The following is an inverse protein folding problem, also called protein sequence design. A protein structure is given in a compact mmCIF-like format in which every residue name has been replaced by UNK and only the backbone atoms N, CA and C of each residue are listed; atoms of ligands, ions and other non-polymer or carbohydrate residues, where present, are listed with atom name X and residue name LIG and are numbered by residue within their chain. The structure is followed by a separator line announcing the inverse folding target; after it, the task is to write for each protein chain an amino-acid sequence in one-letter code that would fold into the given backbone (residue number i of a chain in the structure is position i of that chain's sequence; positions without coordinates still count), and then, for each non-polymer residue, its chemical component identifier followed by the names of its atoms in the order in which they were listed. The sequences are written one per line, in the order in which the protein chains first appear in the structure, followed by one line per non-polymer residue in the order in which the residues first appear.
data_IF_738226863570
#
_entry.id   IF_738226863570
#
_cell.length_a   1.000
_cell.length_b   1.000
_cell.length_c   1.000
_cell.angle_alpha   90.00
_cell.angle_beta   90.00
_cell.angle_gamma   90.00
#
_symmetry.space_group_name_H-M   'P 1'
#
loop_
_entity.id
_entity.type
_entity.pdbx_description
1 polymer ?
#
# COMPACT_ATOMS: atom_id res chain seq x y z
N UNK A 1 2.95 11.75 -10.83
CA UNK A 1 1.58 12.06 -11.50
C UNK A 1 0.70 11.47 -10.60
N UNK A 2 -0.22 11.77 -9.37
CA UNK A 2 -1.28 10.14 -9.36
C UNK A 2 -2.77 10.78 -10.30
N UNK A 3 -2.23 9.79 -11.25
CA UNK A 3 -3.62 9.67 -12.50
C UNK A 3 -4.77 9.22 -11.65
N UNK A 4 -5.74 9.73 -11.67
CA UNK A 4 -6.92 9.08 -11.36
C UNK A 4 -7.65 7.80 -11.34
N UNK A 5 -8.61 7.46 -11.37
CA UNK A 5 -9.32 6.06 -12.00
C UNK A 5 -9.38 6.86 -13.40
N UNK A 6 -10.41 7.74 -12.91
CA UNK A 6 -11.17 8.54 -13.81
C UNK A 6 -10.48 8.64 -15.25
N UNK A 7 -9.41 9.69 -14.86
CA UNK A 7 -8.29 10.18 -15.91
C UNK A 7 -7.89 9.21 -16.25
N UNK A 8 -7.52 7.52 -16.05
CA UNK A 8 -6.84 6.74 -16.77
C UNK A 8 -8.10 6.19 -17.69
N UNK A 9 -8.80 6.09 -17.36
CA UNK A 9 -10.20 5.44 -17.90
C UNK A 9 -10.53 6.50 -19.38
N UNK A 10 -10.40 7.40 -19.04
CA UNK A 10 -10.91 8.69 -19.85
C UNK A 10 -9.63 8.24 -21.33
N UNK A 11 -8.57 8.43 -20.70
CA UNK A 11 -6.87 8.48 -21.82
C UNK A 11 -7.23 7.26 -22.43
N UNK A 12 -7.37 5.75 -21.62
CA UNK A 12 -7.71 4.78 -22.56
C UNK A 12 -9.05 4.61 -23.73
N UNK A 13 -10.52 5.55 -23.44
CA UNK A 13 -11.28 5.60 -23.98
C UNK A 13 -10.61 6.63 -25.55
N UNK A 14 -10.38 7.38 -25.26
CA UNK A 14 -9.74 8.45 -26.38
C UNK A 14 -9.01 7.16 -27.09
N UNK A 15 -8.18 6.46 -26.74
CA UNK A 15 -6.93 5.73 -27.19
C UNK A 15 -7.46 5.18 -28.05
N UNK A 16 -9.07 3.92 -28.29
CA UNK A 16 -9.88 3.34 -29.11
C UNK A 16 -10.58 3.66 -29.41
N UNK A 17 -10.79 5.44 -29.43
CA UNK A 17 -11.23 6.13 -30.52
C UNK A 17 -10.51 6.87 -31.55
N UNK A 18 -9.11 6.24 -31.56
CA UNK A 18 -7.65 6.65 -31.84
C UNK A 18 -7.21 8.04 -32.16
N UNK A 19 -8.34 8.63 -31.24
CA UNK A 19 -7.30 10.53 -30.56
C UNK A 19 -6.42 10.34 -29.48
N UNK A 20 -5.21 10.68 -29.50
CA UNK A 20 -4.71 10.83 -28.81
C UNK A 20 -4.68 12.25 -27.43
N UNK A 21 -4.80 11.61 -25.97
CA UNK A 21 -5.18 13.18 -24.95
C UNK A 21 -4.03 14.07 -25.15
N UNK A 22 -4.37 15.58 -24.71
CA UNK A 22 -3.03 16.33 -24.29
C UNK A 22 -2.38 15.62 -23.14
N UNK A 23 -0.82 15.96 -23.67
CA UNK A 23 0.35 15.31 -22.72
C UNK A 23 0.40 16.28 -21.37
N UNK A 24 -0.39 16.33 -20.14
CA UNK A 24 0.14 16.90 -19.22
C UNK A 24 1.51 17.86 -18.90
N UNK A 25 1.44 18.67 -18.95
CA UNK A 25 3.04 19.68 -18.52
C UNK A 25 3.81 19.05 -17.50
N UNK A 26 4.69 19.05 -18.04
CA UNK A 26 6.16 18.21 -17.19
C UNK A 26 6.53 16.61 -16.97
N UNK A 27 5.39 15.96 -18.27
CA UNK A 27 5.89 14.51 -18.87
C UNK A 27 6.02 14.64 -20.44
N UNK A 28 6.75 13.68 -20.93
CA UNK A 28 7.15 13.71 -22.07
C UNK A 28 6.03 12.99 -23.20
N UNK A 29 5.53 13.53 -24.09
CA UNK A 29 4.61 12.65 -24.89
C UNK A 29 4.91 11.46 -25.02
N UNK A 30 6.01 10.89 -25.54
CA UNK A 30 6.26 9.41 -25.78
C UNK A 30 6.26 8.57 -24.56
N UNK A 31 6.56 9.09 -23.53
CA UNK A 31 6.12 8.34 -22.28
C UNK A 31 4.33 8.19 -21.61
N UNK A 32 4.05 9.52 -21.85
CA UNK A 32 2.92 9.42 -22.02
C UNK A 32 1.96 8.58 -22.69
N UNK A 33 2.14 8.30 -24.03
CA UNK A 33 1.70 7.25 -24.96
C UNK A 33 1.96 5.84 -23.94
N UNK A 34 3.42 6.04 -23.87
CA UNK A 34 3.42 4.65 -23.31
C UNK A 34 2.99 3.65 -22.22
N UNK A 35 2.85 5.22 -21.41
CA UNK A 35 1.49 4.66 -20.36
C UNK A 35 0.30 4.42 -21.04
N UNK A 36 -0.42 5.40 -21.42
CA UNK A 36 -1.46 4.90 -22.33
C UNK A 36 -1.69 3.18 -22.49
N UNK A 37 -1.41 3.02 -23.50
CA UNK A 37 -0.85 1.82 -24.18
C UNK A 37 -0.59 0.66 -23.24
N UNK A 38 0.03 1.03 -21.80
CA UNK A 38 0.50 0.04 -20.55
C UNK A 38 -1.20 -0.11 -20.28
N UNK A 39 -2.05 0.97 -20.07
CA UNK A 39 -3.09 0.67 -19.52
C UNK A 39 -4.49 0.19 -20.32
N UNK A 40 -4.33 -0.04 -21.76
CA UNK A 40 -5.11 -0.19 -22.45
C UNK A 40 -5.15 -1.98 -22.61
N UNK A 41 -3.37 -2.40 -22.34
CA UNK A 41 -3.25 -3.82 -22.01
C UNK A 41 -4.01 -4.23 -21.06
N UNK A 42 -3.65 -3.69 -19.83
CA UNK A 42 -4.05 -4.01 -18.42
C UNK A 42 -5.59 -4.16 -18.41
N UNK A 43 -6.45 -3.13 -19.26
CA UNK A 43 -8.19 -3.85 -18.88
C UNK A 43 -8.37 -4.41 -19.69
N UNK A 44 -7.69 -4.45 -21.17
CA UNK A 44 -8.09 -5.95 -21.91
C UNK A 44 -7.66 -6.79 -21.02
N UNK A 45 -6.78 -7.21 -20.37
CA UNK A 45 -5.89 -8.68 -20.10
C UNK A 45 -7.14 -9.18 -18.47
N UNK A 46 -7.31 -7.64 -17.87
CA UNK A 46 -7.84 -8.26 -16.78
C UNK A 46 -9.07 -7.00 -16.22
N UNK A 47 -9.60 -6.69 -17.13
CA UNK A 47 -10.48 -6.23 -17.06
C UNK A 47 -10.61 -4.33 -16.65
N UNK A 48 -11.87 -3.23 -16.33
CA UNK A 48 -11.58 -2.12 -16.75
C UNK A 48 -11.21 -1.62 -14.89
N UNK A 49 -11.48 -3.17 -13.69
CA UNK A 49 -11.35 -2.38 -12.77
C UNK A 49 -9.68 -2.44 -12.40
N UNK A 50 -8.91 -3.48 -13.25
CA UNK A 50 -7.68 -3.35 -13.03
C UNK A 50 -6.75 -2.12 -13.30
N UNK A 51 -7.26 -1.10 -14.09
CA UNK A 51 -6.96 0.30 -13.72
C UNK A 51 -6.99 1.33 -12.52
N UNK A 52 -8.13 0.52 -12.01
CA UNK A 52 -8.36 0.93 -10.38
C UNK A 52 -6.97 0.52 -9.38
N UNK A 53 -6.43 1.94 -9.00
CA UNK A 53 -5.14 1.44 -7.97
C UNK A 53 -5.60 0.19 -7.57
N UNK A 54 -5.07 -0.93 -7.61
CA UNK A 54 -5.23 -1.93 -7.29
C UNK A 54 -3.93 -1.12 -6.08
N UNK A 55 -5.12 -1.35 -4.58
CA UNK A 55 -4.31 -1.05 -3.35
C UNK A 55 -3.45 -2.37 -3.54
N UNK A 56 -1.98 -2.01 -3.47
CA UNK A 56 -0.89 -3.20 -3.67
C UNK A 56 -0.97 -3.12 -2.03
N UNK A 57 -1.53 -2.62 -0.94
CA UNK A 57 -1.77 -3.32 0.05
C UNK A 57 -2.92 -3.97 0.15
N UNK A 58 -2.29 -5.73 -0.17
CA UNK A 58 -2.84 -6.55 0.23
C UNK A 58 -3.05 -5.91 1.89
N UNK A 59 -4.29 -5.59 2.60
CA UNK A 59 -3.87 -5.03 4.02
C UNK A 59 -3.34 -6.36 4.96
N UNK A 60 -2.58 -6.28 5.53
CA UNK A 60 -1.55 -6.97 6.23
C UNK A 60 -1.68 -6.32 7.97
N UNK A 61 -2.36 -6.94 8.35
CA UNK A 61 -2.86 -6.76 9.53
C UNK A 61 -1.11 -7.24 10.70
N UNK A 62 -1.54 -5.92 11.73
CA UNK A 62 -0.37 -5.88 12.90
C UNK A 62 0.16 -7.37 12.96
N UNK A 63 -0.55 -8.38 13.39
CA UNK A 63 -0.13 -9.64 13.75
C UNK A 63 0.81 -10.59 12.50
N UNK A 64 -0.36 -10.26 10.97
CA UNK A 64 0.68 -10.87 10.26
C UNK A 64 2.08 -10.14 9.80
N UNK A 65 1.86 -8.88 9.75
CA UNK A 65 3.52 -8.31 9.36
C UNK A 65 4.79 -8.73 10.25
N UNK A 66 4.01 -8.87 12.14
CA UNK A 66 4.97 -9.35 12.69
C UNK A 66 5.55 -10.83 12.75
N UNK A 67 4.31 -11.67 12.24
CA UNK A 67 5.37 -13.11 11.67
C UNK A 67 5.95 -12.94 10.88
N UNK A 68 5.78 -12.37 9.71
CA UNK A 68 6.94 -12.54 8.54
C UNK A 68 8.32 -11.89 9.16
N UNK A 69 8.34 -10.66 9.72
CA UNK A 69 9.83 -9.74 10.36
C UNK A 69 10.03 -10.85 11.61
N UNK A 70 9.16 -11.86 12.56
CA UNK A 70 9.58 -12.86 13.91
C UNK A 70 10.03 -14.24 12.33
N UNK A 71 9.97 -14.36 11.51
CA UNK A 71 10.58 -15.25 10.46
C UNK A 71 11.95 -14.96 9.92
N UNK A 72 12.15 -13.44 9.73
CA UNK A 72 13.70 -13.47 9.37
C UNK A 72 14.35 -13.13 10.52
N UNK A 73 13.60 -12.84 11.63
CA UNK A 73 14.58 -12.32 12.96
C UNK A 73 15.30 -13.81 13.45
N UNK A 74 14.23 -14.66 13.18
CA UNK A 74 14.73 -16.44 13.54
C UNK A 74 15.91 -16.80 12.46
N UNK A 75 16.28 -15.69 11.72
CA UNK A 75 17.33 -16.44 10.60
C UNK A 75 16.99 -16.61 9.04
N UNK A 76 15.69 -16.55 8.83
CA UNK A 76 15.03 -16.91 7.48
C UNK A 76 15.65 -15.83 6.28
N UNK A 77 15.66 -16.05 5.02
CA UNK A 77 16.10 -15.07 3.86
C UNK A 77 14.84 -14.51 3.84
N UNK A 78 14.84 -12.92 3.81
CA UNK A 78 13.41 -11.95 3.20
C UNK A 78 13.62 -12.25 2.15
N UNK A 79 14.24 -12.96 1.50
CA UNK A 79 13.47 -13.50 -0.26
C UNK A 79 12.57 -14.58 -0.30
N UNK A 80 13.21 -15.37 0.71
CA UNK A 80 11.67 -16.64 0.52
C UNK A 80 10.89 -16.50 1.48
N UNK A 81 10.96 -15.48 2.34
CA UNK A 81 9.46 -15.32 3.56
C UNK A 81 8.89 -14.25 2.46
N UNK A 82 9.49 -13.65 1.89
CA UNK A 82 8.61 -12.27 1.30
C UNK A 82 8.18 -13.00 -0.57
N UNK A 83 8.50 -13.88 -0.94
CA UNK A 83 8.24 -15.34 -1.70
C UNK A 83 6.78 -15.54 -1.61
N UNK A 84 7.20 -16.56 -0.16
CA UNK A 84 6.26 -17.40 0.30
C UNK A 84 4.86 -16.60 0.59
N UNK A 85 5.18 -15.10 1.31
CA UNK A 85 3.80 -14.61 1.17
C UNK A 85 3.59 -13.62 0.60
N UNK A 86 4.19 -13.72 -0.80
CA UNK A 86 3.35 -12.87 -2.24
C UNK A 86 3.49 -11.43 -2.04
N UNK A 87 4.53 -11.04 -0.96
CA UNK A 87 4.62 -9.26 -1.22
C UNK A 87 6.03 -9.30 -1.52
N UNK A 88 6.95 -7.91 -2.04
CA UNK A 88 8.08 -7.59 -2.68
C UNK A 88 8.75 -7.50 -1.21
N UNK A 89 10.10 -8.03 -1.69
CA UNK A 89 10.96 -8.60 -1.00
C UNK A 89 11.26 -7.02 0.38
N UNK A 90 11.62 -5.30 -0.84
CA UNK A 90 11.68 -4.46 -0.06
C UNK A 90 11.08 -3.93 0.83
N UNK A 91 9.65 -4.21 0.77
CA UNK A 91 8.65 -4.02 1.82
C UNK A 91 8.72 -4.85 2.83
N UNK A 92 9.18 -6.41 2.71
CA UNK A 92 9.51 -6.81 3.86
C UNK A 92 10.28 -6.41 4.86
N UNK A 93 11.35 -5.73 4.02
CA UNK A 93 12.99 -5.71 4.82
C UNK A 93 12.78 -4.08 5.41
N UNK A 94 11.48 -3.21 4.67
CA UNK A 94 11.27 -2.36 5.58
C UNK A 94 10.42 -2.34 6.86
N UNK A 95 9.74 -3.29 6.82
CA UNK A 95 9.39 -3.75 8.02
C UNK A 95 10.08 -4.45 9.14
N UNK A 96 11.23 -5.33 8.96
CA UNK A 96 12.24 -5.70 9.42
C UNK A 96 12.82 -4.38 10.40
N UNK A 97 13.17 -3.38 9.42
CA UNK A 97 14.43 -2.42 9.29
C UNK A 97 13.18 -1.55 10.77
N UNK A 98 12.25 -1.07 10.19
CA UNK A 98 11.08 -0.47 11.20
C UNK A 98 10.84 -1.52 12.92
N UNK A 99 10.91 -2.63 12.74
CA UNK A 99 10.86 -3.52 13.95
C UNK A 99 12.26 -3.09 15.40
N UNK A 100 13.40 -3.37 13.97
CA UNK A 100 14.48 -3.22 15.00
C UNK A 100 14.81 -1.87 15.15
N UNK A 101 14.14 -0.57 14.84
CA UNK A 101 14.58 0.47 15.36
C UNK A 101 13.15 0.80 16.35
N UNK A 102 11.89 0.48 16.24
CA UNK A 102 10.92 0.64 17.11
C UNK A 102 10.47 0.20 17.81
N UNK A 103 10.73 -1.05 17.83
CA UNK A 103 10.04 -2.98 18.62
C UNK A 103 8.68 -2.94 17.95
N UNK A 104 7.92 -3.68 18.22
CA UNK A 104 6.71 -4.15 18.01
C UNK A 104 5.68 -2.70 17.52
N UNK A 105 6.11 -1.61 18.45
CA UNK A 105 5.24 -0.47 17.68
C UNK A 105 5.07 0.31 16.46
N UNK A 106 6.64 -0.32 15.78
CA UNK A 106 7.02 0.19 14.51
C UNK A 106 6.35 -0.39 13.38
N UNK A 107 5.37 -1.92 13.93
CA UNK A 107 4.81 -2.73 12.60
C UNK A 107 3.56 -2.15 12.87
N UNK A 108 2.90 -2.07 13.95
CA UNK A 108 1.18 -1.31 13.53
C UNK A 108 1.37 -0.38 12.74
N UNK A 109 -0.02 -0.57 12.02
CA UNK A 109 -0.29 0.81 11.51
C UNK A 109 -0.27 2.21 12.69
N UNK A 110 -0.22 3.17 12.09
CA UNK A 110 -0.03 4.64 13.40
C UNK A 110 -1.78 4.35 13.90
N UNK A 111 -1.82 3.80 15.01
CA UNK A 111 -2.90 4.36 15.86
C UNK A 111 -2.96 6.17 15.49
N UNK A 112 -4.58 6.35 15.33
CA UNK A 112 -5.07 7.50 15.16
C UNK A 112 -4.38 7.69 16.89
N UNK A 113 -4.14 9.12 17.10
CA UNK A 113 -4.23 9.21 18.51
C UNK A 113 -5.80 9.36 18.92
N UNK A 114 -5.93 8.46 19.63
CA UNK A 114 -7.22 8.47 20.55
C UNK A 114 -6.30 9.02 21.62
N UNK A 115 -6.50 10.08 21.69
CA UNK A 115 -6.35 10.84 23.22
C UNK A 115 -7.60 10.20 23.74
N UNK A 116 -7.30 9.54 24.74
CA UNK A 116 -8.05 8.82 25.99
C UNK A 116 -7.16 9.26 27.07
N UNK A 117 -7.35 10.77 27.35
CA UNK A 117 -6.74 10.68 29.14
C UNK A 117 -7.58 10.49 29.96
N UNK A 118 -8.23 9.07 30.06
CA UNK A 118 -9.55 8.23 30.93
C UNK A 118 -8.40 8.73 32.17
N UNK A 119 -8.93 9.60 33.64
CA UNK A 119 -8.36 10.13 35.03
C UNK A 119 -9.62 8.67 35.28
N UNK A 120 -8.38 8.07 36.69
CA UNK A 120 -9.63 6.38 37.45
C UNK A 120 -10.24 7.78 38.37
N UNK A 121 -11.44 7.72 38.99
CA UNK A 121 -11.91 8.09 39.72
C UNK A 121 -11.82 6.36 40.41
N UNK A 122 -11.46 6.66 41.45
CA UNK A 122 -11.02 5.96 43.04
C UNK A 122 -12.22 5.87 43.94
N UNK A 123 -13.51 5.49 43.68
CA UNK A 123 -14.50 5.09 44.46
C UNK A 123 -13.84 4.24 45.69
N UNK A 124 -13.43 4.56 46.46
CA UNK A 124 -13.26 3.96 48.07
C UNK A 124 -13.68 4.75 48.90
N UNK A 125 -14.18 4.89 50.28
CA UNK A 125 -15.22 3.98 50.84
C UNK A 125 -15.78 4.57 52.01
N UNK A 126 -17.15 4.54 52.22
CA UNK A 126 -17.86 4.62 53.60
C UNK A 126 -17.23 4.96 54.74
N UNK A 127 -18.28 5.77 55.32
CA UNK A 127 -18.51 5.64 56.57
C UNK A 127 -17.45 6.09 57.92
N UNK A 128 -18.12 7.54 58.58
CA UNK A 128 -18.38 7.13 60.07
C UNK A 128 -18.75 8.75 60.11
#
# INVERSE_FOLDING_TARGET
MKCSYKYKRMCVELYRLGKWPETPEGIQEENFHRMIRSWTRIENSCGPEALRHKNQNKEWTADQRYELVAQVLAGKSVKETAFSAGINDGQLHQWVRRYKNRGVSGIGRKAKRETTQGAPNEEENRTS
#
